data_IF_949459289375
#
_entry.id   IF_949459289375
#
_cell.length_a   1.000
_cell.length_b   1.000
_cell.length_c   1.000
_cell.angle_alpha   90.00
_cell.angle_beta   90.00
_cell.angle_gamma   90.00
#
_symmetry.space_group_name_H-M   'P 1'
#
loop_
_entity.id
_entity.type
_entity.pdbx_description
1 polymer ?
#
# COMPACT_ATOMS: atom_id res chain seq x y z
N UNK A 1 -4.34 -14.07 24.86
CA UNK A 1 -4.99 -14.91 23.29
C UNK A 1 -4.90 -14.20 22.15
N UNK A 2 -4.38 -14.96 21.43
CA UNK A 2 -4.11 -14.47 19.86
C UNK A 2 -5.37 -13.81 19.38
N UNK A 3 -5.05 -13.09 18.59
CA UNK A 3 -6.47 -12.20 18.00
C UNK A 3 -6.86 -12.92 16.75
N UNK A 4 -7.95 -13.12 16.59
CA UNK A 4 -8.63 -14.23 15.54
C UNK A 4 -8.47 -13.44 14.09
N UNK A 5 -8.33 -14.36 13.47
CA UNK A 5 -8.38 -13.70 11.47
C UNK A 5 -9.53 -12.80 10.86
N UNK A 6 -10.67 -13.33 12.01
CA UNK A 6 -11.95 -12.28 11.54
C UNK A 6 -12.10 -11.09 12.12
N UNK A 7 -11.36 -10.96 13.70
CA UNK A 7 -11.26 -9.22 14.18
C UNK A 7 -9.91 -8.50 13.70
N UNK A 8 -8.69 -9.36 12.78
CA UNK A 8 -8.26 -8.84 12.53
C UNK A 8 -8.37 -8.15 11.52
N UNK A 9 -9.18 -8.65 10.34
CA UNK A 9 -9.55 -8.45 9.18
C UNK A 9 -10.78 -7.63 9.17
N UNK A 10 -11.58 -7.83 10.61
CA UNK A 10 -12.71 -6.46 10.62
C UNK A 10 -11.85 -5.04 11.12
N UNK A 11 -10.68 -5.26 11.81
CA UNK A 11 -9.94 -3.84 12.06
C UNK A 11 -9.28 -3.42 11.24
N UNK A 12 -8.08 -4.04 10.20
CA UNK A 12 -8.18 -4.09 8.77
C UNK A 12 -9.04 -3.30 8.26
N UNK A 13 -10.39 -3.49 8.12
CA UNK A 13 -10.99 -2.70 7.18
C UNK A 13 -11.68 -1.95 7.59
N UNK A 14 -11.57 -1.41 9.02
CA UNK A 14 -11.89 0.12 9.01
C UNK A 14 -10.80 1.02 9.33
N UNK A 15 -9.57 0.13 9.46
CA UNK A 15 -8.59 1.09 9.24
C UNK A 15 -8.37 1.66 7.84
N UNK A 16 -8.85 0.76 6.96
CA UNK A 16 -8.84 1.14 5.59
C UNK A 16 -9.80 2.23 4.65
N UNK A 17 -11.23 1.88 5.74
CA UNK A 17 -12.56 2.69 5.71
C UNK A 17 -11.71 4.47 6.09
N UNK A 18 -10.92 4.13 7.50
CA UNK A 18 -10.80 5.73 7.72
C UNK A 18 -9.50 6.27 6.97
N UNK A 19 -8.72 5.60 6.43
CA UNK A 19 -7.61 5.79 5.33
C UNK A 19 -8.46 6.29 4.10
N UNK A 20 -9.29 6.06 3.64
CA UNK A 20 -10.07 6.15 2.33
C UNK A 20 -11.16 7.66 2.44
N UNK A 21 -11.45 7.45 3.88
CA UNK A 21 -12.19 8.94 4.54
C UNK A 21 -10.91 10.10 4.26
N UNK A 22 -9.92 9.89 4.37
CA UNK A 22 -8.47 11.17 4.21
C UNK A 22 -8.14 10.74 3.00
N UNK A 23 -8.78 10.11 2.16
CA UNK A 23 -7.69 10.30 0.73
C UNK A 23 -6.98 11.93 0.65
N UNK A 24 -7.65 12.80 0.74
CA UNK A 24 -7.06 14.43 0.31
C UNK A 24 -5.81 14.41 1.14
N UNK A 25 -6.00 13.96 2.11
CA UNK A 25 -4.21 14.28 3.01
C UNK A 25 -3.91 13.47 2.55
N UNK A 26 -3.84 12.23 1.91
CA UNK A 26 -2.93 10.88 1.12
C UNK A 26 -2.45 11.08 0.12
N UNK A 27 -2.90 12.03 -0.56
CA UNK A 27 -2.77 12.30 -2.02
C UNK A 27 -1.88 13.33 -2.14
N UNK A 28 -2.45 14.29 -1.71
CA UNK A 28 -1.58 15.89 -1.22
C UNK A 28 -0.11 15.94 -0.48
N UNK A 29 0.18 14.68 0.34
CA UNK A 29 1.48 14.86 1.14
C UNK A 29 2.68 15.17 0.30
N UNK A 30 3.45 15.61 0.69
CA UNK A 30 4.56 15.97 0.05
C UNK A 30 5.89 15.33 -0.14
N UNK A 31 5.50 13.83 0.55
CA UNK A 31 6.29 12.69 0.56
C UNK A 31 6.83 11.90 -0.87
N UNK A 32 8.15 12.36 -0.72
CA UNK A 32 8.63 10.87 -1.99
C UNK A 32 8.84 9.41 -1.60
N UNK A 33 8.21 9.41 -0.41
CA UNK A 33 8.41 8.04 0.09
C UNK A 33 6.80 7.27 0.68
N UNK A 34 6.72 6.27 0.01
CA UNK A 34 5.17 5.64 0.39
C UNK A 34 5.33 4.10 1.22
N UNK A 35 4.99 4.22 2.27
CA UNK A 35 5.37 2.77 3.28
C UNK A 35 3.85 2.97 3.61
N UNK A 36 3.78 1.42 4.14
CA UNK A 36 2.83 0.67 4.55
C UNK A 36 2.86 1.59 6.17
N UNK A 37 2.02 1.54 6.91
CA UNK A 37 1.96 1.92 8.19
C UNK A 37 1.65 0.42 9.12
N UNK A 38 1.95 -0.85 8.43
CA UNK A 38 2.25 -1.69 9.46
C UNK A 38 3.08 -1.44 10.05
N UNK A 39 3.54 -2.14 11.45
CA UNK A 39 4.56 -1.66 12.54
C UNK A 39 5.09 -3.39 12.10
N UNK A 40 5.08 -3.88 11.50
CA UNK A 40 5.97 -5.15 11.45
C UNK A 40 7.12 -5.13 10.28
N UNK A 41 6.70 -3.78 9.80
CA UNK A 41 7.59 -3.80 8.40
C UNK A 41 8.87 -3.16 9.46
N UNK A 42 9.66 -2.45 8.30
CA UNK A 42 11.15 -1.72 8.29
C UNK A 42 10.49 -0.32 8.07
N UNK A 43 10.31 0.30 9.21
CA UNK A 43 9.70 2.16 9.05
C UNK A 43 8.59 2.07 9.24
N UNK A 44 7.09 1.18 9.96
CA UNK A 44 6.19 1.19 10.08
C UNK A 44 6.46 2.23 10.98
N UNK A 45 4.87 3.03 11.15
CA UNK A 45 4.52 3.97 11.93
C UNK A 45 4.75 5.52 12.01
N UNK A 46 5.26 5.63 10.40
CA UNK A 46 5.70 6.84 9.70
C UNK A 46 4.14 7.17 8.70
N UNK A 47 3.91 8.30 8.84
CA UNK A 47 2.71 9.23 8.26
C UNK A 47 2.49 9.30 6.94
N UNK A 48 1.84 8.01 6.27
CA UNK A 48 0.39 7.92 5.13
C UNK A 48 0.11 7.04 5.45
N UNK A 49 -1.35 6.77 5.98
CA UNK A 49 -2.23 5.75 5.66
C UNK A 49 -2.82 5.69 4.77
N UNK A 50 -2.09 4.64 4.11
CA UNK A 50 -2.28 4.31 2.22
C UNK A 50 -1.15 3.40 1.73
N UNK A 51 -0.92 2.56 1.82
CA UNK A 51 0.12 1.52 1.00
C UNK A 51 -0.48 2.07 -0.52
N UNK A 52 0.86 1.98 -1.49
CA UNK A 52 0.59 2.33 -2.74
C UNK A 52 -0.51 1.59 -3.34
N UNK A 53 -0.93 -0.06 -2.76
CA UNK A 53 -1.97 -0.97 -3.16
C UNK A 53 -3.21 -0.58 -3.01
N UNK A 54 -3.50 0.41 -2.11
CA UNK A 54 -4.74 0.99 -1.73
C UNK A 54 -4.80 1.65 -3.04
N UNK A 55 -4.20 3.08 -3.44
CA UNK A 55 -4.06 3.52 -4.27
C UNK A 55 -4.98 2.84 -5.64
N UNK A 56 -4.11 1.94 -5.90
CA UNK A 56 -4.26 0.92 -6.75
C UNK A 56 -5.40 0.28 -6.85
N UNK A 57 -6.02 -0.48 -5.82
CA UNK A 57 -7.10 -1.20 -5.76
C UNK A 57 -8.57 -0.25 -5.98
N UNK A 58 -7.98 0.78 -5.24
CA UNK A 58 -9.17 2.41 -5.70
C UNK A 58 -8.70 2.88 -6.43
N UNK A 59 -8.01 2.36 -7.90
CA UNK A 59 -8.27 3.21 -9.38
C UNK A 59 -7.44 4.65 -8.80
N UNK A 60 -6.75 4.88 -7.98
CA UNK A 60 -6.30 6.27 -7.62
C UNK A 60 -5.11 6.71 -8.46
N UNK A 61 -4.24 5.61 -8.60
CA UNK A 61 -3.02 5.52 -8.82
C UNK A 61 -2.44 6.79 -9.90
N UNK A 62 -3.45 7.30 -10.75
CA UNK A 62 -3.29 8.43 -11.69
C UNK A 62 -3.34 9.41 -10.95
N UNK A 63 -4.19 9.70 -10.26
CA UNK A 63 -4.78 11.18 -9.32
C UNK A 63 -3.19 11.13 -8.21
N UNK A 64 -2.62 10.37 -7.71
CA UNK A 64 -1.56 9.78 -6.89
C UNK A 64 -0.53 10.61 -7.45
N UNK A 65 -0.19 9.86 -8.89
CA UNK A 65 1.12 10.43 -9.85
C UNK A 65 0.91 12.07 -10.07
N UNK A 66 -0.18 12.36 -10.49
CA UNK A 66 -0.56 13.47 -10.96
C UNK A 66 -0.17 14.64 -9.82
N UNK A 67 -0.13 14.67 -8.41
CA UNK A 67 0.30 15.39 -7.31
C UNK A 67 1.23 15.41 -7.04
N UNK A 68 2.20 14.71 -7.42
CA UNK A 68 3.78 14.51 -7.31
C UNK A 68 3.92 15.18 -8.53
N UNK A 69 3.76 15.10 -9.33
CA UNK A 69 4.18 15.78 -10.64
C UNK A 69 3.44 17.16 -10.10
N UNK A 70 3.09 17.58 -10.14
CA UNK A 70 2.28 18.93 -9.55
C UNK A 70 3.42 19.54 -8.55
N UNK A 71 3.84 18.71 -7.70
CA UNK A 71 4.86 19.13 -6.65
C UNK A 71 6.20 19.10 -6.76
N UNK A 72 6.06 18.64 -8.37
CA UNK A 72 7.91 18.83 -9.19
C UNK A 72 8.81 17.68 -8.42
N UNK A 73 7.78 16.25 -8.19
CA UNK A 73 8.64 14.92 -7.43
C UNK A 73 8.29 14.49 -8.87
N UNK A 74 9.60 14.20 -9.34
CA UNK A 74 10.08 13.09 -10.61
C UNK A 74 10.23 11.91 -9.86
N UNK A 75 10.45 11.63 -8.49
CA UNK A 75 10.79 10.06 -8.56
C UNK A 75 10.14 9.84 -6.93
N UNK A 76 9.34 8.81 -6.84
CA UNK A 76 8.39 8.15 -5.90
C UNK A 76 9.53 7.03 -5.12
N UNK A 77 9.46 6.72 -4.12
CA UNK A 77 10.27 5.84 -3.07
C UNK A 77 9.32 4.63 -2.60
N UNK A 78 8.91 3.37 -3.25
CA UNK A 78 7.69 2.40 -2.82
C UNK A 78 8.24 1.27 -1.91
N UNK A 79 7.84 1.30 -0.73
CA UNK A 79 7.65 0.05 0.43
C UNK A 79 6.38 -0.51 0.37
N UNK A 80 6.77 -1.76 -0.04
CA UNK A 80 5.85 -2.62 -0.05
C UNK A 80 6.44 -3.58 1.08
N UNK A 81 5.29 -4.66 0.91
CA UNK A 81 6.02 -5.97 2.00
C UNK A 81 4.82 -6.81 1.79
N UNK A 82 4.88 -8.02 2.20
CA UNK A 82 4.66 -9.37 1.74
C UNK A 82 3.70 -9.58 3.67
N UNK A 83 2.70 -10.63 3.33
CA UNK A 83 1.65 -10.47 4.60
C UNK A 83 1.14 -9.60 4.88
N UNK A 84 0.53 -8.65 3.35
CA UNK A 84 0.05 -7.06 3.94
C UNK A 84 -1.57 -7.18 4.43
N UNK A 85 -2.09 -6.83 5.79
CA UNK A 85 -3.08 -7.11 5.74
C UNK A 85 -4.30 -6.20 5.03
N UNK A 86 -3.78 -5.54 4.25
CA UNK A 86 -4.69 -4.69 3.37
C UNK A 86 -5.24 -5.54 2.25
N UNK A 87 -4.41 -6.31 1.80
CA UNK A 87 -4.08 -7.59 0.74
C UNK A 87 -5.19 -8.38 1.81
N UNK A 88 -4.87 -9.37 2.33
CA UNK A 88 -5.33 -9.75 3.20
C UNK A 88 -7.10 -9.94 3.72
N UNK A 89 -7.66 -8.64 3.90
CA UNK A 89 -8.80 -8.58 4.40
C UNK A 89 -9.45 -7.55 4.08
N UNK A 90 -8.70 -7.07 3.07
CA UNK A 90 -10.16 -5.52 2.23
C UNK A 90 -9.82 -6.67 0.81
N UNK A 91 -8.99 -7.20 0.33
CA UNK A 91 -8.76 -7.81 -1.24
C UNK A 91 -9.23 -9.08 -1.23
N UNK A 92 -9.11 -9.98 -0.08
CA UNK A 92 -9.06 -11.33 0.36
C UNK A 92 -7.91 -12.11 -0.27
N UNK A 93 -6.84 -11.90 -0.60
CA UNK A 93 -5.97 -12.74 -0.60
C UNK A 93 -5.04 -13.35 0.47
N UNK A 94 -5.23 -14.31 0.58
CA UNK A 94 -5.33 -15.13 1.96
C UNK A 94 -3.79 -16.47 1.80
N UNK A 95 -2.85 -16.27 1.09
CA UNK A 95 -1.85 -16.84 0.82
C UNK A 95 -0.73 -16.15 0.02
N UNK A 96 0.34 -16.35 0.59
CA UNK A 96 1.16 -15.72 0.59
C UNK A 96 2.04 -15.54 -1.01
N UNK A 97 1.55 -16.80 -1.87
CA UNK A 97 1.63 -16.76 -3.42
C UNK A 97 0.80 -15.56 -3.93
N UNK A 98 -0.36 -15.43 -3.61
CA UNK A 98 -1.95 -14.59 -4.08
C UNK A 98 -1.37 -13.03 -3.79
N UNK A 99 -0.67 -12.91 -2.80
CA UNK A 99 -0.08 -11.84 -2.30
C UNK A 99 1.42 -11.29 -3.63
N UNK A 100 2.00 -12.21 -3.51
CA UNK A 100 2.76 -12.32 -4.63
C UNK A 100 2.52 -11.82 -5.70
N UNK A 101 1.68 -12.53 -6.32
CA UNK A 101 1.21 -12.33 -7.96
C UNK A 101 0.43 -11.11 -7.74
N UNK A 102 -0.31 -10.39 -6.95
CA UNK A 102 -0.90 -9.20 -7.50
C UNK A 102 0.34 -8.14 -6.92
N UNK A 103 1.04 -8.13 -5.90
CA UNK A 103 2.11 -7.01 -6.08
C UNK A 103 2.92 -7.25 -7.52
N UNK A 104 3.34 -8.09 -7.86
CA UNK A 104 3.65 -8.06 -9.28
C UNK A 104 2.77 -7.38 -10.12
N UNK A 105 1.84 -7.80 -10.16
CA UNK A 105 0.61 -7.28 -11.61
C UNK A 105 0.67 -5.62 -11.35
N UNK A 106 0.39 -5.29 -9.76
CA UNK A 106 0.30 -4.18 -9.60
C UNK A 106 1.62 -3.84 -9.47
N UNK A 107 2.90 -3.83 -9.51
CA UNK A 107 3.78 -3.02 -10.04
C UNK A 107 4.32 -2.69 -11.28
N UNK A 108 4.03 -3.29 -12.01
CA UNK A 108 3.67 -2.84 -13.69
C UNK A 108 3.10 -1.76 -13.71
N UNK A 109 2.15 -2.37 -13.83
CA UNK A 109 0.79 -0.89 -13.60
C UNK A 109 1.47 0.36 -12.96
N UNK A 110 1.88 0.27 -11.76
CA UNK A 110 1.81 1.47 -11.07
C UNK A 110 3.42 2.18 -12.10
N UNK A 111 3.79 1.54 -12.34
CA UNK A 111 5.32 1.81 -12.96
C UNK A 111 4.71 2.44 -14.73
N UNK A 112 4.02 1.50 -14.88
CA UNK A 112 3.65 2.46 -16.24
C UNK A 112 2.51 3.81 -16.22
N UNK A 113 1.73 4.29 -15.42
CA UNK A 113 1.00 5.26 -14.75
C UNK A 113 2.01 6.11 -14.29
N UNK A 114 3.13 5.51 -14.05
CA UNK A 114 4.10 6.55 -13.52
C UNK A 114 5.08 7.10 -14.03
N UNK A 115 5.08 6.62 -15.26
CA UNK A 115 5.92 7.04 -16.39
C UNK A 115 5.11 8.05 -17.18
N UNK A 116 3.74 7.62 -17.37
CA UNK A 116 3.13 9.02 -18.08
C UNK A 116 2.50 10.34 -17.32
N UNK A 117 3.52 10.47 -16.06
CA UNK A 117 3.86 11.64 -15.23
C UNK A 117 5.29 12.30 -15.26
N UNK A 118 6.16 11.13 -16.34
CA UNK A 118 7.84 11.20 -15.58
C UNK A 118 8.27 11.00 -14.50
N UNK A 119 7.24 10.03 -13.65
CA UNK A 119 7.86 9.64 -12.18
C UNK A 119 8.87 8.43 -12.63
N UNK A 120 10.15 8.30 -11.58
CA UNK A 120 10.43 7.10 -11.80
C UNK A 120 10.27 6.68 -10.18
N UNK A 121 10.06 5.37 -10.95
CA UNK A 121 9.36 4.59 -9.12
C UNK A 121 10.66 3.55 -8.84
N UNK A 122 10.66 3.39 -7.42
CA UNK A 122 12.06 2.82 -6.97
C UNK A 122 11.16 1.56 -5.96
N UNK A 123 12.14 0.67 -6.00
CA UNK A 123 10.61 -0.43 -5.22
C UNK A 123 11.84 -1.10 -4.06
N UNK A 124 11.17 -0.96 -2.46
CA UNK A 124 11.73 -1.89 -2.08
C UNK A 124 10.57 -3.18 -1.38
N UNK A 125 10.76 -4.51 -0.95
CA UNK A 125 9.83 -5.37 -0.31
C UNK A 125 10.43 -5.64 1.25
N UNK A 126 9.64 -5.47 1.83
CA UNK A 126 9.82 -6.30 2.98
C UNK A 126 8.98 -7.65 3.37
N UNK A 127 9.81 -8.80 3.82
CA UNK A 127 9.69 -10.01 3.57
C UNK A 127 8.64 -10.15 4.96
N UNK A 128 8.37 -9.36 5.50
CA UNK A 128 7.14 -9.25 6.79
C UNK A 128 5.96 -8.32 6.70
N UNK A 129 4.69 -8.71 7.74
CA UNK A 129 3.69 -8.15 7.82
C UNK A 129 2.92 -8.54 8.71
N UNK A 130 1.92 -7.85 9.22
CA UNK A 130 0.98 -8.33 10.33
C UNK A 130 -0.55 -9.26 9.91
N UNK A 131 -0.48 -9.92 8.64
CA UNK A 131 -1.37 -11.08 8.50
C UNK A 131 -0.51 -12.24 8.47
N UNK A 132 1.10 -12.36 8.45
CA UNK A 132 1.51 -13.52 8.44
C UNK A 132 0.90 -14.54 9.82
N UNK A 133 0.13 -14.20 10.41
CA UNK A 133 -0.20 -15.46 11.54
C UNK A 133 -1.47 -15.78 11.44
N UNK A 134 -2.15 -15.33 10.03
CA UNK A 134 -3.55 -15.70 9.67
C UNK A 134 -3.51 -15.91 8.35
N UNK A 135 -2.45 -16.37 7.87
CA UNK A 135 -2.27 -16.68 6.44
C UNK A 135 -2.28 -18.15 6.18
N UNK A 136 -2.32 -18.99 5.64
CA UNK A 136 -2.21 -20.48 4.87
C UNK A 136 -0.52 -20.36 4.30
#
# INVERSE_FOLDING_TARGET
MAESAHDYAERIRKEARHAYQRLTSLLNDGANAIRCIDENTHGGGTMVAGSILFFYYYGLIRDYFAAKAAQGINSVHIVLHFYCGFLFAVVGLVTIDSQRDYIAGAKIMIESVASEYGITVTWEIDPNGSARPHMS
#
